data_IF_045238135188
#
_entry.id   IF_045238135188
#
_cell.length_a   1.000
_cell.length_b   1.000
_cell.length_c   1.000
_cell.angle_alpha   90.00
_cell.angle_beta   90.00
_cell.angle_gamma   90.00
#
_symmetry.space_group_name_H-M   'P 1'
#
loop_
_entity.id
_entity.type
_entity.pdbx_description
1 polymer ?
#
# COMPACT_ATOMS: atom_id res chain seq x y z
N UNK A 1 38.27 -15.12 -1.50
CA UNK A 1 37.01 -15.83 -2.12
C UNK A 1 36.50 -16.44 -0.69
N UNK A 2 36.32 -16.37 1.08
CA UNK A 2 35.67 -17.23 1.70
C UNK A 2 35.03 -16.31 2.45
N UNK A 3 34.13 -15.30 1.83
CA UNK A 3 32.98 -14.24 2.98
C UNK A 3 31.32 -14.12 2.60
N UNK A 4 31.74 -15.60 1.53
CA UNK A 4 29.70 -15.98 1.14
C UNK A 4 28.95 -16.53 1.53
N UNK A 5 29.53 -17.37 3.20
CA UNK A 5 28.87 -18.73 3.62
C UNK A 5 27.76 -18.22 4.79
N UNK A 6 28.36 -16.93 5.59
CA UNK A 6 27.36 -16.41 6.89
C UNK A 6 26.31 -15.70 6.21
N UNK A 7 26.51 -14.88 5.27
CA UNK A 7 25.01 -13.86 5.04
C UNK A 7 23.37 -14.46 4.86
N UNK A 8 23.91 -15.92 4.19
CA UNK A 8 23.17 -16.64 3.73
C UNK A 8 21.98 -17.40 4.95
N UNK A 9 22.97 -17.40 5.73
CA UNK A 9 21.84 -18.17 7.22
C UNK A 9 21.29 -16.97 8.03
N UNK A 10 21.90 -15.35 8.00
CA UNK A 10 20.55 -14.61 8.44
C UNK A 10 19.56 -14.08 7.96
N UNK A 11 19.87 -14.00 6.53
CA UNK A 11 18.87 -13.61 5.97
C UNK A 11 17.61 -14.87 5.55
N UNK A 12 17.81 -16.25 5.68
CA UNK A 12 16.66 -17.12 5.75
C UNK A 12 16.27 -16.94 7.26
N UNK A 13 16.30 -16.75 8.38
CA UNK A 13 15.99 -17.00 9.67
C UNK A 13 14.77 -15.37 9.24
N UNK A 14 15.95 -14.15 8.74
CA UNK A 14 14.85 -12.89 8.40
C UNK A 14 13.57 -13.37 7.91
N UNK A 15 13.78 -13.86 7.10
CA UNK A 15 12.34 -14.29 6.42
C UNK A 15 11.60 -15.16 6.71
N UNK A 16 12.14 -16.03 7.86
CA UNK A 16 11.07 -16.82 8.34
C UNK A 16 10.62 -16.35 9.24
N UNK A 17 10.93 -15.04 9.89
CA UNK A 17 10.18 -13.81 10.99
C UNK A 17 9.36 -13.29 10.43
N UNK A 18 9.75 -12.78 9.08
CA UNK A 18 8.66 -11.86 8.07
C UNK A 18 7.81 -13.02 8.01
N UNK A 19 7.59 -13.96 7.45
CA UNK A 19 6.21 -14.42 6.74
C UNK A 19 5.71 -14.56 8.03
N UNK A 20 6.47 -15.28 9.56
CA UNK A 20 5.08 -15.79 10.55
C UNK A 20 4.66 -14.04 10.75
N UNK A 21 5.23 -12.64 10.93
CA UNK A 21 4.83 -11.63 10.98
C UNK A 21 3.75 -11.16 10.04
N UNK A 22 4.17 -11.49 8.72
CA UNK A 22 2.28 -11.37 7.83
C UNK A 22 1.79 -12.49 7.80
N UNK A 23 1.71 -13.30 8.40
CA UNK A 23 0.53 -14.51 8.53
C UNK A 23 0.06 -13.67 9.87
N UNK A 24 0.50 -13.44 11.18
CA UNK A 24 -0.17 -12.69 12.13
C UNK A 24 -0.72 -11.18 11.73
N UNK A 25 -0.57 -10.32 11.22
CA UNK A 25 -0.92 -9.47 10.32
C UNK A 25 -2.24 -9.56 9.65
N UNK A 26 -2.04 -10.81 8.67
CA UNK A 26 -3.08 -10.92 7.92
C UNK A 26 -4.50 -11.50 9.00
N UNK A 27 -3.87 -12.44 9.78
CA UNK A 27 -4.89 -13.11 10.55
C UNK A 27 -5.76 -11.86 11.34
N UNK A 28 -4.79 -10.71 11.99
CA UNK A 28 -5.52 -9.86 13.29
C UNK A 28 -6.06 -8.91 12.42
N UNK A 29 -5.86 -8.87 10.81
CA UNK A 29 -6.45 -7.83 9.79
C UNK A 29 -8.43 -8.48 9.82
N UNK A 30 -8.11 -9.62 9.28
CA UNK A 30 -9.35 -10.16 9.25
C UNK A 30 -10.39 -10.37 10.42
N UNK A 31 -9.95 -10.66 12.02
CA UNK A 31 -10.18 -10.64 12.76
C UNK A 31 -10.56 -8.81 13.53
N UNK A 32 -10.03 -8.29 12.97
CA UNK A 32 -10.61 -6.52 13.24
C UNK A 32 -12.18 -6.13 11.87
N UNK A 33 -11.39 -6.75 11.18
CA UNK A 33 -12.69 -6.70 9.92
C UNK A 33 -14.28 -7.18 10.50
N UNK A 34 -14.05 -8.07 10.94
CA UNK A 34 -14.87 -9.08 11.61
C UNK A 34 -15.99 -8.33 12.89
N UNK A 35 -14.95 -7.55 13.46
CA UNK A 35 -15.22 -7.21 14.79
C UNK A 35 -16.13 -5.41 14.45
N UNK A 36 -15.51 -4.80 13.19
CA UNK A 36 -15.83 -3.70 12.74
C UNK A 36 -17.25 -4.31 12.57
N UNK A 37 -17.58 -5.02 11.59
CA UNK A 37 -18.48 -5.65 11.23
C UNK A 37 -19.42 -5.77 12.09
N UNK A 38 -19.19 -6.57 13.14
CA UNK A 38 -20.23 -6.62 13.95
C UNK A 38 -20.79 -5.07 15.21
N UNK A 39 -19.92 -4.65 15.46
CA UNK A 39 -20.01 -3.00 15.86
C UNK A 39 -20.90 -2.88 14.62
N UNK A 40 -20.65 -2.10 13.45
CA UNK A 40 -21.50 -1.55 12.77
C UNK A 40 -23.00 -2.48 12.75
N UNK A 41 -23.24 -3.43 12.55
CA UNK A 41 -24.62 -4.37 12.55
C UNK A 41 -24.95 -3.84 14.07
N UNK A 42 -24.35 -4.31 15.22
CA UNK A 42 -25.33 -3.80 16.26
C UNK A 42 -25.71 -1.74 16.63
N UNK A 43 -24.89 -1.19 15.77
CA UNK A 43 -25.26 0.23 15.87
C UNK A 43 -26.49 0.73 14.60
N UNK A 44 -26.72 -0.61 14.12
CA UNK A 44 -27.60 0.02 12.93
C UNK A 44 -27.62 0.64 12.45
N UNK A 45 -26.14 1.75 12.40
CA UNK A 45 -25.81 2.68 10.73
C UNK A 45 -24.06 2.23 11.00
N UNK A 46 -24.07 2.51 9.14
CA UNK A 46 -22.55 2.39 8.72
C UNK A 46 -22.10 3.73 8.26
N UNK A 47 -21.16 4.57 8.81
CA UNK A 47 -20.63 5.91 8.73
C UNK A 47 -19.60 5.69 7.22
N UNK A 48 -19.19 6.89 6.92
CA UNK A 48 -18.15 6.84 5.83
C UNK A 48 -16.48 6.32 6.53
N UNK A 49 -16.48 6.76 7.56
CA UNK A 49 -15.23 6.23 8.76
C UNK A 49 -15.31 4.57 8.61
N UNK A 50 -16.22 3.93 8.85
CA UNK A 50 -16.62 2.26 9.40
C UNK A 50 -16.29 2.10 7.73
N UNK A 51 -16.44 2.19 6.74
CA UNK A 51 -16.30 2.13 5.18
C UNK A 51 -14.81 2.24 4.54
N UNK A 52 -14.21 3.49 4.85
CA UNK A 52 -12.99 3.51 5.15
C UNK A 52 -11.71 3.02 5.91
N UNK A 53 -12.28 2.52 7.04
CA UNK A 53 -11.46 1.38 8.10
C UNK A 53 -11.89 0.30 7.42
N UNK A 54 -12.59 -0.37 7.04
CA UNK A 54 -13.15 -1.95 6.11
C UNK A 54 -11.92 -1.86 5.10
N UNK A 55 -11.70 -0.83 4.41
CA UNK A 55 -11.04 -0.77 2.92
C UNK A 55 -9.35 -0.51 3.26
N UNK A 56 -8.86 0.04 4.78
CA UNK A 56 -8.01 0.05 4.76
C UNK A 56 -7.50 -1.65 5.41
N UNK A 57 -8.47 -2.65 5.77
CA UNK A 57 -8.36 -3.49 6.41
C UNK A 57 -8.38 -4.50 4.89
N UNK A 58 -8.77 -4.33 3.91
CA UNK A 58 -8.71 -5.28 2.73
C UNK A 58 -7.35 -4.19 1.67
N UNK A 59 -6.82 -3.46 2.10
CA UNK A 59 -5.61 -3.08 1.38
C UNK A 59 -4.50 -3.84 2.05
N UNK A 60 -4.65 -3.56 3.45
CA UNK A 60 -3.37 -4.32 4.57
C UNK A 60 -3.62 -5.65 3.92
N UNK A 61 -4.46 -6.45 3.61
CA UNK A 61 -4.37 -8.10 3.14
C UNK A 61 -4.03 -8.38 2.21
N UNK A 62 -4.49 -7.03 0.83
CA UNK A 62 -3.73 -6.90 -0.59
C UNK A 62 -2.37 -6.75 -0.17
N UNK A 63 -1.68 -5.87 0.43
CA UNK A 63 -0.32 -5.81 1.08
C UNK A 63 0.42 -6.97 1.24
N UNK A 64 -0.25 -7.53 1.85
CA UNK A 64 0.39 -8.73 2.87
C UNK A 64 0.00 -9.94 1.62
N UNK A 65 -0.67 -10.12 0.68
CA UNK A 65 -0.55 -10.75 -0.36
C UNK A 65 0.34 -10.63 -1.67
N UNK A 66 0.74 -9.35 -2.09
CA UNK A 66 1.40 -8.43 -2.83
C UNK A 66 2.91 -8.93 -2.30
N UNK A 67 3.09 -8.85 -0.68
CA UNK A 67 4.24 -9.21 -0.38
C UNK A 67 4.86 -10.45 -0.48
N UNK A 68 4.12 -11.60 -0.39
CA UNK A 68 4.05 -12.65 -0.45
C UNK A 68 4.85 -13.42 -2.09
N UNK A 69 4.07 -12.50 -2.80
CA UNK A 69 4.60 -12.61 -4.18
C UNK A 69 5.98 -12.07 -4.77
N UNK A 70 5.75 -11.07 -4.27
CA UNK A 70 7.25 -10.06 -4.61
C UNK A 70 7.94 -9.45 -3.71
N UNK A 71 8.31 -9.80 -2.52
CA UNK A 71 9.06 -9.86 -1.41
C UNK A 71 9.15 -8.50 -0.82
N UNK A 72 8.33 -7.18 -1.67
CA UNK A 72 8.78 -5.97 -1.48
C UNK A 72 7.19 -5.44 -0.91
N UNK A 73 7.50 -4.05 0.01
CA UNK A 73 5.79 -3.84 0.48
C UNK A 73 5.82 -2.60 -0.08
N UNK A 74 4.45 -2.77 -0.90
CA UNK A 74 4.05 -1.62 -2.04
C UNK A 74 3.54 -0.44 -0.92
N UNK A 75 4.35 0.52 -0.75
CA UNK A 75 3.62 1.82 -0.16
C UNK A 75 2.95 2.45 -0.87
N UNK A 76 2.54 2.78 -2.22
CA UNK A 76 1.94 3.55 -3.41
C UNK A 76 0.65 3.64 -2.77
N UNK A 77 -0.19 2.59 -3.08
CA UNK A 77 -1.35 1.97 -2.69
C UNK A 77 -1.92 3.26 -1.67
N UNK A 78 -1.66 3.11 -0.43
CA UNK A 78 -2.28 3.25 0.85
C UNK A 78 -2.12 4.92 0.79
N UNK A 79 -1.44 5.41 0.29
CA UNK A 79 -0.68 6.98 0.36
C UNK A 79 -2.06 7.65 -0.57
N UNK A 80 -2.55 6.88 -1.95
CA UNK A 80 -3.65 7.04 -2.59
C UNK A 80 -4.61 6.69 -2.30
N UNK A 81 -5.10 5.76 -1.10
CA UNK A 81 -6.34 5.77 -0.53
C UNK A 81 -6.30 6.28 0.93
N UNK A 82 -5.30 7.03 1.28
CA UNK A 82 -5.67 8.31 2.22
C UNK A 82 -6.16 9.81 1.41
N UNK A 83 -5.55 9.72 -0.08
CA UNK A 83 -6.09 11.28 -0.38
C UNK A 83 -7.63 11.42 -1.02
N UNK A 84 -7.91 10.17 -1.32
CA UNK A 84 -9.49 9.69 -2.14
C UNK A 84 -10.26 9.69 -0.31
N UNK A 85 -9.66 8.96 1.07
CA UNK A 85 -10.26 9.42 1.87
C UNK A 85 -10.91 10.74 2.68
N UNK A 86 -9.96 11.41 2.36
CA UNK A 86 -9.73 13.09 2.83
C UNK A 86 -10.56 13.60 1.77
N UNK A 87 -10.60 13.25 0.76
CA UNK A 87 -11.27 14.39 -0.28
C UNK A 87 -12.97 13.58 -0.26
N UNK A 88 -13.38 12.32 0.02
CA UNK A 88 -14.67 12.36 0.01
C UNK A 88 -14.89 12.67 1.99
N UNK A 89 -14.40 12.73 3.15
CA UNK A 89 -14.52 13.77 3.93
C UNK A 89 -14.92 15.11 3.93
N UNK A 90 -14.01 15.69 3.08
CA UNK A 90 -14.68 17.02 2.94
C UNK A 90 -15.94 16.79 2.03
N UNK A 91 -16.01 16.52 0.94
CA UNK A 91 -16.93 16.76 0.13
C UNK A 91 -18.72 16.15 0.79
N UNK A 92 -18.65 15.41 1.85
CA UNK A 92 -19.84 14.87 2.18
C UNK A 92 -20.10 15.76 3.09
N UNK A 93 -18.88 16.23 4.55
CA UNK A 93 -18.91 17.15 5.42
C UNK A 93 -19.00 18.52 5.36
N UNK A 94 -18.38 18.88 4.02
CA UNK A 94 -18.43 20.40 3.90
C UNK A 94 -19.22 21.44 5.12
N UNK A 95 -20.62 21.38 4.80
CA UNK A 95 -21.77 22.00 4.84
C UNK A 95 -21.76 21.95 6.94
N UNK A 96 -20.87 20.98 7.47
CA UNK A 96 -21.02 21.01 8.89
C UNK A 96 -19.84 20.90 9.50
N UNK A 97 -18.54 21.24 8.70
CA UNK A 97 -17.26 21.49 8.79
C UNK A 97 -16.96 23.14 9.36
N UNK A 98 -16.17 24.01 9.77
CA UNK A 98 -15.61 25.00 10.28
C UNK A 98 -14.75 25.52 9.28
N UNK A 99 -14.32 26.51 9.43
CA UNK A 99 -13.49 27.20 8.09
C UNK A 99 -11.77 26.68 8.33
N UNK A 100 -11.38 26.52 9.96
CA UNK A 100 -10.55 26.19 10.25
C UNK A 100 -9.92 24.66 9.90
N UNK A 101 -11.17 23.89 10.50
CA UNK A 101 -11.33 22.37 9.74
C UNK A 101 -11.08 22.20 8.67
N UNK A 102 -11.60 22.88 7.41
CA UNK A 102 -11.61 22.89 6.23
C UNK A 102 -10.45 23.09 5.31
N UNK A 103 -10.00 24.31 6.02
CA UNK A 103 -8.74 24.75 5.31
C UNK A 103 -7.24 23.66 6.45
N UNK A 104 -7.41 22.82 7.29
CA UNK A 104 -6.59 21.72 7.61
C UNK A 104 -6.45 20.46 6.89
N UNK A 105 -7.84 20.30 6.66
CA UNK A 105 -8.20 19.33 6.18
C UNK A 105 -7.26 18.98 4.47
N UNK A 106 -7.94 20.43 3.84
CA UNK A 106 -7.56 20.74 2.63
C UNK A 106 -6.24 20.49 2.27
N UNK A 107 -5.39 21.17 3.16
CA UNK A 107 -4.00 21.85 3.57
C UNK A 107 -3.22 20.39 3.74
N UNK A 108 -3.82 19.52 4.44
CA UNK A 108 -3.31 18.12 4.78
C UNK A 108 -3.56 17.59 3.01
N UNK A 109 -4.40 17.19 2.46
CA UNK A 109 -4.92 16.66 1.03
C UNK A 109 -3.14 17.31 -0.02
N UNK A 110 -3.18 17.92 0.11
CA UNK A 110 -2.18 18.83 -0.31
C UNK A 110 -0.77 18.97 -0.19
N UNK A 111 -0.60 18.30 1.20
CA UNK A 111 0.73 17.56 1.80
C UNK A 111 0.97 16.26 1.51
N UNK A 112 -0.08 16.02 1.51
CA UNK A 112 -0.14 14.07 1.32
C UNK A 112 0.38 13.79 -0.51
N UNK A 113 -0.58 14.89 -1.10
CA UNK A 113 -0.14 14.97 -2.73
C UNK A 113 1.05 15.52 -3.28
N UNK A 114 1.90 16.31 -2.79
CA UNK A 114 3.17 16.73 -2.92
C UNK A 114 4.18 16.09 -2.25
N UNK A 115 3.78 14.66 -1.12
CA UNK A 115 4.44 13.35 -0.82
C UNK A 115 4.61 12.30 -1.70
N UNK A 116 3.26 11.84 -2.49
CA UNK A 116 2.88 11.40 -3.27
C UNK A 116 3.81 11.69 -4.65
N UNK A 117 4.02 13.15 -5.10
CA UNK A 117 4.67 13.17 -6.35
C UNK A 117 5.79 13.58 -5.92
N UNK A 118 6.93 13.88 -4.93
CA UNK A 118 7.67 13.48 -4.45
C UNK A 118 8.63 11.88 -4.92
N UNK A 119 7.71 11.49 -4.41
CA UNK A 119 8.06 9.37 -4.08
C UNK A 119 8.09 8.98 -5.91
N UNK A 120 6.53 9.23 -6.35
CA UNK A 120 6.22 9.32 -7.99
C UNK A 120 7.72 9.80 -8.65
N UNK A 121 8.08 10.89 -8.58
CA UNK A 121 9.16 11.80 -9.01
C UNK A 121 10.90 11.04 -9.08
N UNK A 122 10.77 10.49 -7.81
CA UNK A 122 11.99 9.92 -7.05
C UNK A 122 12.38 8.59 -8.04
N UNK A 123 10.66 7.97 -7.90
CA UNK A 123 11.03 6.30 -8.43
C UNK A 123 10.93 6.49 -10.30
N UNK A 124 10.11 7.18 -10.70
CA UNK A 124 10.94 7.70 -12.46
C UNK A 124 12.12 8.65 -12.48
N UNK A 125 12.62 8.94 -11.62
CA UNK A 125 14.19 9.50 -11.53
C UNK A 125 15.34 8.62 -11.43
N UNK A 126 14.67 8.05 -10.75
CA UNK A 126 15.89 7.12 -10.02
C UNK A 126 14.91 5.37 -9.95
N UNK A 127 15.35 4.97 -11.58
CA UNK A 127 14.44 3.56 -10.97
C UNK A 127 15.39 2.84 -10.41
N UNK A 128 15.12 1.66 -9.53
CA UNK A 128 15.98 0.74 -9.08
C UNK A 128 16.39 -0.22 -10.04
N UNK A 129 18.06 -1.19 -9.70
CA UNK A 129 18.59 -1.61 -10.97
C UNK A 129 17.65 -2.86 -11.36
N UNK A 130 16.77 -3.69 -10.44
CA UNK A 130 16.08 -4.56 -11.04
C UNK A 130 14.66 -3.66 -11.70
N UNK A 131 14.23 -3.07 -11.62
CA UNK A 131 13.43 -2.53 -12.65
C UNK A 131 13.85 -2.47 -13.91
N UNK A 132 15.03 -1.87 -14.55
CA UNK A 132 15.84 -1.94 -15.43
C UNK A 132 16.41 -3.51 -15.80
N UNK A 133 16.51 -4.35 -15.24
CA UNK A 133 16.50 -5.68 -15.74
C UNK A 133 15.20 -6.23 -15.80
N UNK A 134 13.90 -6.11 -15.42
CA UNK A 134 13.24 -6.79 -16.14
C UNK A 134 12.33 -5.49 -17.35
N UNK A 135 12.54 -4.44 -17.61
CA UNK A 135 12.50 -3.42 -18.91
C UNK A 135 13.48 -4.15 -20.12
N UNK A 136 14.40 -4.45 -19.27
CA UNK A 136 15.45 -5.02 -20.55
C UNK A 136 14.92 -6.21 -20.78
N UNK A 137 14.45 -7.52 -20.29
CA UNK A 137 14.12 -8.59 -20.42
C UNK A 137 12.86 -8.43 -21.21
N UNK A 138 11.80 -8.02 -20.82
CA UNK A 138 10.55 -7.16 -21.80
C UNK A 138 11.30 -6.89 -23.28
N UNK A 139 11.40 -6.35 -23.00
CA UNK A 139 11.97 -5.21 -24.31
C UNK A 139 12.53 -5.95 -25.37
N UNK A 140 13.90 -7.22 -24.66
CA UNK A 140 14.45 -8.05 -25.63
C UNK A 140 13.29 -9.39 -25.98
N UNK A 141 12.66 -9.69 -25.09
CA UNK A 141 11.12 -10.32 -25.58
C UNK A 141 10.27 -10.02 -26.74
N UNK A 142 9.89 -8.97 -26.44
CA UNK A 142 8.91 -8.23 -27.80
C UNK A 142 9.84 -7.92 -28.90
N UNK A 143 11.24 -7.95 -28.74
CA UNK A 143 12.16 -8.18 -30.18
C UNK A 143 12.31 -9.47 -30.62
N UNK A 144 12.29 -10.54 -30.15
CA UNK A 144 12.51 -11.93 -30.83
C UNK A 144 10.99 -12.09 -31.12
N UNK A 145 9.89 -11.95 -30.10
CA UNK A 145 8.63 -11.90 -30.80
C UNK A 145 8.19 -11.71 -32.22
N UNK A 146 8.67 -10.09 -32.52
CA UNK A 146 8.74 -9.58 -33.43
C UNK A 146 9.58 -10.09 -34.91
N UNK A 147 10.60 -10.92 -34.53
CA UNK A 147 11.16 -11.40 -35.54
C UNK A 147 10.68 -13.03 -36.17
N UNK A 148 10.04 -13.25 -35.11
CA UNK A 148 9.81 -14.85 -35.65
C UNK A 148 8.53 -14.63 -36.22
N UNK A 149 7.68 -13.42 -36.34
CA UNK A 149 6.66 -12.91 -37.16
C UNK A 149 6.85 -12.46 -38.18
#
# INVERSE_FOLDING_TARGET
MLQTRTINHSRRVLQFFEGIGLVVIALATIFAGYQETMLMIHNGRVTLADLLLMFLYLEILTMVGLYFESGKLPVRFPLYIALVALARYITVDVKEMDSIRLLGVSAAIVLIALGVLVIRYGHVRYPYVEDLEELAEAASREKEQKIRD
#
